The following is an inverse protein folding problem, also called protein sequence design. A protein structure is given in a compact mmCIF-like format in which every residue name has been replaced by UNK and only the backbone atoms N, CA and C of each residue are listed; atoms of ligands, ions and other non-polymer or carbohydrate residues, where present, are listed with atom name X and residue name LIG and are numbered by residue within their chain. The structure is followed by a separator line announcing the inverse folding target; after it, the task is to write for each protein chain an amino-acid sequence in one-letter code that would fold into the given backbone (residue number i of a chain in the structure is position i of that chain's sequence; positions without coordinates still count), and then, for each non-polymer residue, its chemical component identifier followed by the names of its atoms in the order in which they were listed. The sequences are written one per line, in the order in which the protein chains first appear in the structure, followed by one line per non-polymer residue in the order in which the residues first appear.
data_IF_092868554082
#
_entry.id   IF_092868554082
#
_cell.length_a   1.000
_cell.length_b   1.000
_cell.length_c   1.000
_cell.angle_alpha   90.00
_cell.angle_beta   90.00
_cell.angle_gamma   90.00
#
_symmetry.space_group_name_H-M   'P 1'
#
loop_
_entity.id
_entity.type
_entity.pdbx_description
1 polymer ?
#
# COMPACT_ATOMS: atom_id res chain seq x y z
N UNK A 1 5.14 11.34 -16.42
CA UNK A 1 4.54 10.09 -17.15
C UNK A 1 3.38 9.65 -15.51
N UNK A 2 2.49 8.97 -15.65
CA UNK A 2 1.59 8.63 -14.73
C UNK A 2 1.12 7.51 -14.66
N UNK A 3 1.50 6.61 -15.37
CA UNK A 3 1.57 5.24 -15.69
C UNK A 3 2.43 4.49 -14.44
N UNK A 4 1.40 3.70 -13.54
CA UNK A 4 2.06 3.25 -12.52
C UNK A 4 3.32 2.08 -12.62
N UNK A 5 2.12 1.05 -12.97
CA UNK A 5 3.16 -0.41 -13.66
C UNK A 5 4.29 -0.33 -15.13
N UNK A 6 3.97 0.53 -15.94
CA UNK A 6 4.74 0.17 -17.33
C UNK A 6 5.93 0.86 -17.16
N UNK A 7 6.31 1.74 -16.43
CA UNK A 7 7.49 2.32 -16.02
C UNK A 7 8.67 1.37 -15.53
N UNK A 8 8.04 0.29 -15.34
CA UNK A 8 9.21 -1.50 -15.21
C UNK A 8 9.44 -0.47 -13.31
N UNK A 9 9.23 0.82 -12.31
CA UNK A 9 9.62 0.87 -11.14
C UNK A 9 8.87 0.13 -10.25
N UNK A 10 7.37 -0.38 -10.41
CA UNK A 10 6.48 -1.02 -9.86
C UNK A 10 6.44 -2.17 -10.41
N UNK A 11 6.15 -3.76 -9.14
CA UNK A 11 5.45 -4.60 -10.35
C UNK A 11 4.45 -4.85 -10.14
N UNK A 12 3.87 -4.10 -9.07
CA UNK A 12 2.22 -4.86 -8.98
C UNK A 12 1.46 -3.07 -8.42
N UNK A 13 0.44 -2.68 -8.26
CA UNK A 13 -0.18 -2.10 -7.85
C UNK A 13 -1.80 -1.72 -8.14
N UNK A 14 -2.97 -0.39 -7.51
CA UNK A 14 -4.11 -0.47 -7.10
C UNK A 14 -4.32 0.61 -6.79
N UNK A 15 -5.36 1.38 -7.17
CA UNK A 15 -6.11 2.41 -7.21
C UNK A 15 -7.84 1.81 -6.39
N UNK A 16 -7.35 2.61 -4.96
CA UNK A 16 -8.88 2.30 -4.36
C UNK A 16 -9.07 3.78 -4.18
N UNK A 17 -10.78 3.54 -3.50
CA UNK A 17 -11.49 4.62 -3.20
C UNK A 17 -10.89 5.07 -1.67
N UNK A 18 -11.14 6.24 -1.26
CA UNK A 18 -10.53 6.39 0.28
C UNK A 18 -10.72 5.96 1.51
N UNK A 19 -12.64 4.54 0.74
CA UNK A 19 -13.20 4.24 1.48
C UNK A 19 -12.72 2.72 1.52
N UNK A 20 -12.17 1.97 0.87
CA UNK A 20 -10.74 1.04 0.59
C UNK A 20 -11.66 0.35 -1.07
N UNK A 21 -12.83 1.44 -1.37
CA UNK A 21 -13.28 0.67 -2.77
C UNK A 21 -12.26 0.22 -3.68
N UNK A 22 -12.14 -1.26 -4.16
CA UNK A 22 -11.22 -1.54 -5.26
C UNK A 22 -11.77 -1.04 -6.83
N UNK A 23 -10.81 0.17 -7.51
CA UNK A 23 -11.45 0.48 -8.66
C UNK A 23 -10.53 0.10 -10.12
N UNK A 24 -9.17 0.06 -9.37
CA UNK A 24 -8.67 -0.62 -10.35
C UNK A 24 -7.23 -1.69 -9.86
N UNK A 25 -6.57 -2.52 -10.24
CA UNK A 25 -5.54 -3.01 -9.75
C UNK A 25 -4.79 -4.42 -10.74
N UNK A 26 -3.27 -4.49 -10.43
CA UNK A 26 -2.53 -5.84 -11.26
C UNK A 26 -1.61 -5.97 -10.39
N UNK A 27 -1.71 -7.58 -10.50
CA UNK A 27 -0.68 -8.41 -9.84
C UNK A 27 -1.24 -9.23 -8.68
N UNK A 28 -0.44 -9.90 -8.61
CA UNK A 28 -1.03 -11.16 -7.64
C UNK A 28 -1.74 -10.49 -6.36
N UNK A 29 -0.98 -9.27 -5.58
CA UNK A 29 -1.61 -9.23 -4.49
C UNK A 29 -3.12 -8.52 -4.78
N UNK A 30 -3.47 -7.92 -5.76
CA UNK A 30 -4.66 -7.29 -5.80
C UNK A 30 -5.59 -7.64 -6.74
N UNK A 31 -5.97 -9.02 -6.97
CA UNK A 31 -7.25 -9.24 -7.64
C UNK A 31 -7.65 -10.41 -6.88
N UNK A 32 -8.68 -10.77 -6.67
CA UNK A 32 -9.38 -9.69 -5.69
C UNK A 32 -8.61 -9.44 -4.39
N UNK A 33 -8.96 -8.52 -3.34
CA UNK A 33 -8.25 -8.17 -1.76
C UNK A 33 -9.30 -8.97 -1.74
N UNK A 34 -8.81 -9.49 -0.56
CA UNK A 34 -9.46 -10.20 0.74
C UNK A 34 -10.24 -9.94 1.82
N UNK A 35 -10.86 -10.31 2.12
CA UNK A 35 -11.38 -10.47 3.69
C UNK A 35 -11.07 -11.50 4.49
N UNK A 36 -10.60 -12.08 5.64
CA UNK A 36 -10.25 -13.30 5.81
C UNK A 36 -9.87 -12.87 7.52
N UNK A 37 -10.08 -14.32 8.39
CA UNK A 37 -9.54 -14.20 9.48
C UNK A 37 -7.76 -14.70 9.69
N UNK A 38 -6.99 -13.71 10.72
CA UNK A 38 -5.37 -13.80 10.79
C UNK A 38 -5.53 -13.92 12.38
N UNK A 39 -4.64 -15.16 12.72
CA UNK A 39 -4.14 -15.16 14.19
C UNK A 39 -3.36 -14.31 13.98
N UNK A 40 -3.05 -13.62 14.85
CA UNK A 40 -1.58 -12.27 15.68
C UNK A 40 -1.16 -12.74 16.69
N UNK A 41 -0.14 -13.10 17.48
CA UNK A 41 0.61 -12.82 18.49
C UNK A 41 0.75 -11.71 18.95
N UNK A 42 -0.11 -11.22 20.35
CA UNK A 42 -0.07 -10.19 20.98
C UNK A 42 1.40 -9.96 21.70
N UNK A 43 1.76 -9.15 22.64
CA UNK A 43 2.64 -8.45 23.18
C UNK A 43 3.01 -9.48 24.55
N UNK A 44 1.75 -9.54 25.12
CA UNK A 44 2.31 -11.14 26.15
C UNK A 44 2.26 -12.18 25.56
N UNK A 45 2.73 -12.55 24.48
CA UNK A 45 2.42 -13.94 23.80
C UNK A 45 1.04 -14.51 23.98
N UNK A 46 -0.04 -14.14 23.96
CA UNK A 46 -1.60 -14.75 23.35
C UNK A 46 -1.40 -14.47 22.09
N UNK A 47 -2.36 -15.42 21.57
CA UNK A 47 -2.92 -15.13 20.19
C UNK A 47 -4.66 -14.63 20.21
N UNK A 48 -4.39 -14.18 19.26
CA UNK A 48 -6.07 -12.99 19.04
C UNK A 48 -6.24 -13.32 17.64
N UNK A 49 -7.47 -13.69 17.22
CA UNK A 49 -7.57 -14.21 16.06
C UNK A 49 -8.69 -12.17 15.49
N UNK A 50 -8.15 -11.95 14.37
CA UNK A 50 -8.76 -10.95 13.73
C UNK A 50 -9.07 -10.62 12.79
N UNK A 51 -10.29 -10.30 11.96
CA UNK A 51 -10.49 -9.91 10.78
C UNK A 51 -9.59 -8.92 10.40
N UNK A 52 -8.89 -9.61 8.46
CA UNK A 52 -8.16 -8.76 7.73
C UNK A 52 -9.13 -8.69 6.80
N UNK A 53 -9.18 -6.83 6.78
CA UNK A 53 -9.56 -6.62 5.41
C UNK A 53 -8.94 -5.92 4.64
N UNK A 54 -8.16 -6.19 3.55
CA UNK A 54 -7.14 -6.03 2.78
C UNK A 54 -7.10 -4.56 2.75
N UNK A 55 -8.40 -4.02 1.86
CA UNK A 55 -8.56 -3.05 1.11
C UNK A 55 -9.08 -1.68 2.32
N UNK A 56 -10.04 -2.24 2.96
CA UNK A 56 -10.37 -1.53 3.83
C UNK A 56 -9.03 -1.00 4.90
N UNK A 57 -8.37 -1.96 5.59
CA UNK A 57 -7.20 -1.86 6.00
C UNK A 57 -5.91 -0.84 5.45
N UNK A 58 -5.64 -0.89 4.04
CA UNK A 58 -5.47 -0.40 3.62
C UNK A 58 -5.51 1.21 3.27
N UNK A 59 -6.63 1.24 3.48
CA UNK A 59 -7.31 2.88 3.00
C UNK A 59 -7.57 3.57 4.20
N UNK A 60 -7.46 2.66 5.21
CA UNK A 60 -7.74 3.52 6.33
C UNK A 60 -5.95 3.99 6.54
N UNK A 61 -5.32 3.17 6.56
CA UNK A 61 -3.81 3.10 6.74
C UNK A 61 -3.76 4.32 6.59
N UNK A 62 -3.65 4.69 5.18
CA UNK A 62 -3.19 5.74 3.82
C UNK A 62 -4.08 7.19 4.66
N UNK A 63 -4.72 7.11 5.34
CA UNK A 63 -5.71 8.52 5.48
C UNK A 63 -5.89 8.42 6.94
N UNK A 64 -5.48 8.05 7.83
CA UNK A 64 -5.08 8.16 9.29
C UNK A 64 -3.48 8.20 9.74
N UNK A 65 -2.95 7.17 8.61
CA UNK A 65 -1.79 7.24 9.30
C UNK A 65 -1.76 6.07 10.61
N UNK A 66 -2.47 5.42 10.70
CA UNK A 66 -2.74 4.46 11.73
C UNK A 66 -2.73 2.74 11.62
N UNK A 67 -1.33 2.45 12.40
CA UNK A 67 -2.01 0.82 11.89
C UNK A 67 -2.92 0.37 11.99
N UNK A 68 -3.60 -0.80 11.13
CA UNK A 68 -4.57 -1.58 11.43
C UNK A 68 -3.92 -2.70 12.65
N UNK A 69 -5.29 -3.01 12.95
CA UNK A 69 -5.42 -4.83 13.53
C UNK A 69 -4.75 -5.52 12.66
N UNK A 70 -3.76 -6.41 13.01
CA UNK A 70 -3.85 -6.86 12.10
C UNK A 70 -2.67 -6.93 11.19
N UNK A 71 -2.38 -5.55 11.29
CA UNK A 71 -1.11 -4.73 9.68
C UNK A 71 -1.98 -4.52 8.76
N UNK A 72 -1.02 -3.89 7.78
CA UNK A 72 -1.15 -3.51 6.65
C UNK A 72 -0.39 -4.67 5.82
N UNK A 73 -1.61 -5.06 4.47
CA UNK A 73 -1.35 -6.74 4.10
C UNK A 73 -2.39 -6.43 3.11
N UNK A 74 -1.23 -7.04 1.92
CA UNK A 74 -1.93 -6.52 0.29
C UNK A 74 -1.54 -8.29 0.00
N UNK A 75 -2.33 -9.22 -0.48
CA UNK A 75 -1.89 -10.67 -1.27
C UNK A 75 -1.94 -11.13 0.07
N UNK A 76 -2.64 -11.50 0.50
CA UNK A 76 -2.12 -11.79 2.03
C UNK A 76 -0.82 -12.08 2.66
N UNK A 77 -0.37 -10.69 2.12
CA UNK A 77 1.19 -10.38 2.75
C UNK A 77 1.30 -9.66 3.66
N UNK A 78 2.22 -9.89 4.63
CA UNK A 78 1.88 -8.96 5.80
C UNK A 78 3.06 -7.87 5.30
N UNK A 79 3.19 -6.26 5.88
CA UNK A 79 3.59 -5.22 5.60
C UNK A 79 3.89 -4.53 6.54
N UNK A 80 5.39 -4.10 7.22
CA UNK A 80 5.48 -3.38 7.99
C UNK A 80 5.53 -1.73 7.79
N UNK A 81 4.96 -0.94 8.45
CA UNK A 81 5.57 0.93 8.26
C UNK A 81 6.86 0.88 8.77
N UNK A 82 7.73 1.60 7.71
CA UNK A 82 9.19 1.61 7.96
C UNK A 82 9.21 3.33 7.67
N UNK A 83 8.80 3.87 7.26
CA UNK A 83 8.99 5.48 6.52
C UNK A 83 7.51 6.17 6.64
N UNK A 84 7.58 7.32 6.56
CA UNK A 84 6.65 8.12 6.17
C UNK A 84 7.08 9.63 5.07
N UNK A 85 6.81 9.81 4.14
CA UNK A 85 7.01 11.57 3.99
C UNK A 85 5.66 12.35 3.67
N UNK A 86 5.91 13.03 3.97
CA UNK A 86 4.84 14.50 3.06
C UNK A 86 5.61 15.71 2.50
N UNK A 87 4.54 14.98 1.55
CA UNK A 87 4.76 16.88 0.63
C UNK A 87 4.58 17.79 0.96
N UNK A 88 5.13 18.76 1.31
CA UNK A 88 4.99 19.88 1.90
C UNK A 88 4.17 21.07 1.12
N UNK A 89 4.24 20.90 -0.33
CA UNK A 89 3.69 21.55 -1.13
C UNK A 89 2.15 21.37 -1.30
N UNK A 90 1.64 19.85 -1.72
CA UNK A 90 0.49 19.31 -1.59
C UNK A 90 -0.17 18.60 -0.63
N UNK A 91 0.89 18.30 0.34
CA UNK A 91 0.14 17.93 1.80
C UNK A 91 0.26 16.08 1.08
N UNK A 92 0.00 15.80 0.55
CA UNK A 92 -0.16 14.43 0.04
C UNK A 92 1.27 13.68 1.11
N UNK A 93 0.61 12.58 1.51
CA UNK A 93 1.45 11.87 2.66
C UNK A 93 1.74 10.23 1.72
N UNK A 94 3.02 10.18 1.81
CA UNK A 94 3.75 9.01 1.32
C UNK A 94 4.20 8.01 2.42
N UNK A 95 3.76 6.85 2.40
CA UNK A 95 4.13 5.80 3.41
C UNK A 95 5.14 4.42 2.56
N UNK A 96 6.21 4.43 3.00
CA UNK A 96 7.13 3.36 2.90
C UNK A 96 6.65 2.02 3.57
N UNK A 97 6.40 1.02 3.29
CA UNK A 97 6.21 -0.24 3.56
C UNK A 97 7.22 -1.36 3.57
N UNK A 98 8.04 -1.97 4.24
CA UNK A 98 8.74 -3.23 4.16
C UNK A 98 7.89 -4.34 4.22
N UNK A 99 8.08 -5.15 3.06
CA UNK A 99 7.41 -6.64 3.06
C UNK A 99 7.85 -7.50 3.78
N UNK A 100 6.90 -8.05 5.00
CA UNK A 100 7.58 -9.68 5.56
C UNK A 100 6.95 -10.66 4.98
N UNK A 101 8.57 -10.80 4.51
CA UNK A 101 8.49 -12.35 3.62
C UNK A 101 9.97 -12.75 3.19
N UNK A 102 9.66 -13.68 3.80
CA UNK A 102 11.06 -14.27 3.94
C UNK A 102 11.86 -14.77 2.20
N UNK A 103 11.29 -14.82 1.82
CA UNK A 103 10.79 -15.80 0.59
C UNK A 103 11.13 -14.29 -0.48
N UNK A 104 10.51 -13.43 -0.90
CA UNK A 104 10.38 -12.52 -1.59
C UNK A 104 10.91 -11.04 -1.12
N UNK A 105 11.76 -10.46 -1.52
CA UNK A 105 12.28 -9.03 -0.60
C UNK A 105 11.54 -7.94 -1.67
N UNK A 106 10.86 -7.52 -0.75
CA UNK A 106 10.08 -5.83 -1.25
C UNK A 106 9.71 -5.29 -0.03
N UNK A 107 8.98 -4.41 -0.99
CA UNK A 107 8.01 -3.58 0.51
C UNK A 107 7.15 -2.59 -1.05
N UNK A 108 6.24 -1.86 -0.26
CA UNK A 108 4.89 -1.47 -1.37
C UNK A 108 4.88 0.17 -0.94
N UNK A 109 4.33 0.98 -1.61
CA UNK A 109 4.70 2.36 -0.83
C UNK A 109 2.99 2.44 -1.35
N UNK A 110 2.49 2.87 -0.55
CA UNK A 110 1.07 3.72 -0.61
C UNK A 110 1.01 5.20 0.15
N UNK A 111 0.14 6.19 -0.81
CA UNK A 111 -0.21 7.24 -1.26
C UNK A 111 -1.91 7.81 -1.38
N UNK A 112 -1.70 8.97 -0.92
CA UNK A 112 -3.57 9.68 -0.80
C UNK A 112 -3.61 10.51 -1.41
N UNK A 113 -4.56 10.69 -2.44
CA UNK A 113 -5.00 11.62 -2.66
C UNK A 113 -6.34 12.08 -2.30
N UNK A 114 -7.18 12.93 -2.82
CA UNK A 114 -7.87 13.78 -2.10
C UNK A 114 -9.60 12.36 -2.14
N UNK A 115 -9.41 12.22 -3.57
CA UNK A 115 -10.59 10.70 -3.13
C UNK A 115 -10.11 9.00 -3.58
N UNK A 116 -8.61 9.49 -4.15
CA UNK A 116 -7.92 7.80 -3.90
C UNK A 116 -6.73 7.37 -3.24
N UNK A 117 -7.05 6.21 -3.13
CA UNK A 117 -5.49 5.66 -2.31
C UNK A 117 -4.86 4.77 -3.51
N UNK A 118 -3.01 5.12 -3.64
CA UNK A 118 -2.55 4.55 -4.75
C UNK A 118 -1.35 3.24 -3.84
N UNK A 119 -1.53 2.34 -4.21
CA UNK A 119 -0.66 1.29 -4.12
C UNK A 119 0.58 1.08 -4.98
N UNK A 120 1.93 0.71 -4.84
CA UNK A 120 2.38 0.08 -5.41
C UNK A 120 3.31 -0.68 -4.93
N UNK A 121 3.62 -1.86 -5.20
CA UNK A 121 4.16 -3.14 -4.85
C UNK A 121 5.49 -3.40 -5.83
N UNK A 122 7.06 -3.00 -5.16
CA UNK A 122 7.92 -3.29 -5.83
C UNK A 122 8.81 -4.74 -5.24
N UNK A 123 9.87 -5.72 -5.84
CA UNK A 123 10.24 -6.47 -5.73
C UNK A 123 11.96 -6.10 -6.52
N UNK A 124 12.66 -6.46 -4.72
CA UNK A 124 14.24 -6.02 -4.87
C UNK A 124 14.83 -7.13 -6.26
N UNK A 125 15.00 -8.45 -6.13
CA UNK A 125 14.73 -9.39 -7.33
C UNK A 125 14.54 -8.78 -8.46
N UNK A 126 13.47 -7.57 -9.18
CA UNK A 126 13.45 -7.58 -9.84
C UNK A 126 14.39 -6.00 -10.26
N UNK A 127 14.98 -5.84 -9.53
CA UNK A 127 16.06 -4.30 -9.74
C UNK A 127 15.01 -3.32 -9.19
N UNK A 128 13.92 -3.13 -8.97
CA UNK A 128 13.12 -1.69 -8.27
C UNK A 128 13.89 -1.66 -6.67
N UNK A 129 13.37 -0.36 -6.62
CA UNK A 129 13.29 -0.18 -5.49
C UNK A 129 12.36 0.99 -4.51
N UNK A 130 12.48 0.65 -3.48
CA UNK A 130 11.46 1.72 -2.62
C UNK A 130 11.14 3.28 -3.09
N UNK A 131 12.35 4.27 -3.32
CA UNK A 131 12.55 5.07 -3.54
C UNK A 131 11.92 5.55 -4.84
N UNK A 132 12.09 4.57 -5.83
CA UNK A 132 11.35 4.60 -7.68
C UNK A 132 10.14 4.45 -7.36
N UNK A 133 9.31 3.09 -6.87
CA UNK A 133 8.07 2.79 -6.56
C UNK A 133 7.08 4.00 -5.95
N UNK A 134 7.76 4.57 -4.96
CA UNK A 134 7.44 6.00 -4.33
C UNK A 134 7.00 6.95 -5.02
N UNK A 135 8.44 7.16 -5.92
CA UNK A 135 7.89 8.74 -6.98
C UNK A 135 6.53 7.94 -7.65
N UNK A 136 6.75 6.45 -8.22
CA UNK A 136 5.29 6.78 -9.14
C UNK A 136 4.29 7.21 -8.69
N UNK A 137 4.27 6.11 -7.18
CA UNK A 137 3.06 6.45 -6.61
C UNK A 137 2.33 7.93 -6.38
N UNK A 138 3.37 8.71 -6.19
CA UNK A 138 3.51 9.77 -5.60
C UNK A 138 2.99 10.87 -6.40
N UNK A 139 3.84 10.74 -7.94
CA UNK A 139 3.53 11.53 -9.00
C UNK A 139 1.80 11.03 -9.22
N UNK A 140 1.53 9.32 -9.18
CA UNK A 140 -0.19 9.55 -9.72
C UNK A 140 -0.56 10.00 -8.87
N UNK A 141 -0.47 10.20 -7.66
CA UNK A 141 -1.43 10.35 -6.50
C UNK A 141 -1.59 12.13 -6.34
N UNK A 142 -0.68 12.99 -6.79
CA UNK A 142 -0.56 14.30 -6.64
C UNK A 142 -0.91 14.62 -8.12
N UNK A 143 -1.06 13.97 -9.76
CA UNK A 143 -1.71 13.91 -10.80
C UNK A 143 -3.22 13.75 -10.73
N UNK A 144 -3.85 13.15 -9.95
CA UNK A 144 -4.88 12.99 -9.60
C UNK A 144 -5.93 13.95 -8.52
N UNK A 145 -4.92 14.49 -7.59
CA UNK A 145 -5.04 15.62 -7.01
C UNK A 145 -5.31 16.74 -7.45
N UNK A 146 -4.39 17.21 -8.70
CA UNK A 146 -4.50 18.01 -9.69
C UNK A 146 -5.88 18.18 -10.00
N UNK A 147 -6.19 16.65 -10.83
CA UNK A 147 -7.45 16.54 -11.87
C UNK A 147 -8.74 16.88 -10.88
N UNK A 148 -8.81 16.88 -9.04
CA UNK A 148 -9.90 16.85 -8.78
C UNK A 148 -10.26 15.52 -7.89
N UNK A 149 -9.48 14.57 -7.94
CA UNK A 149 -9.05 12.89 -7.59
C UNK A 149 -8.42 12.73 -6.58
#
# INVERSE_FOLDING_TARGET
ETQLIATGDVAEGAILGTDGTFWAGKGEGFEPMQVYKATIMQDDGSEVEVQIDESSNVASYATTGEKPNGGVRLGNTKYLPVNKDVDEETGIPSYYLRRMDAAKKGGACVCKSQSAVIVGVWFQDAGQSAFACNQRCFTLAKYLSENGM
#
